data_IF_405111193667
#
_entry.id   IF_405111193667
#
_cell.length_a   1.000
_cell.length_b   1.000
_cell.length_c   1.000
_cell.angle_alpha   90.00
_cell.angle_beta   90.00
_cell.angle_gamma   90.00
#
_symmetry.space_group_name_H-M   'P 1'
#
loop_
_entity.id
_entity.type
_entity.pdbx_description
1 polymer ?
#
# COMPACT_ATOMS: atom_id res chain seq x y z
N UNK A 1 12.69 11.97 1.48
CA UNK A 1 13.73 10.95 2.01
C UNK A 1 13.08 9.72 0.62
N UNK A 2 14.02 8.73 0.60
CA UNK A 2 13.50 7.91 -0.15
C UNK A 2 14.66 7.72 -1.92
N UNK A 3 14.37 6.99 -2.57
CA UNK A 3 15.14 6.47 -3.69
C UNK A 3 14.82 6.86 -4.83
N UNK A 4 15.18 7.75 -5.59
CA UNK A 4 14.94 8.39 -6.68
C UNK A 4 14.91 7.11 -8.09
N UNK A 5 14.41 6.86 -8.60
CA UNK A 5 14.05 6.36 -9.39
C UNK A 5 13.15 6.63 -10.86
N UNK A 6 14.02 6.82 -11.77
CA UNK A 6 13.63 7.62 -12.85
C UNK A 6 13.36 7.00 -14.23
N UNK A 7 14.77 6.14 -14.29
CA UNK A 7 14.82 5.54 -15.66
C UNK A 7 14.79 3.99 -15.31
N UNK A 8 14.81 2.99 -16.08
CA UNK A 8 15.27 1.20 -16.30
C UNK A 8 16.39 1.07 -15.46
N UNK A 9 17.40 1.93 -15.94
CA UNK A 9 18.50 1.39 -15.50
C UNK A 9 18.63 1.27 -13.69
N UNK A 10 18.46 2.60 -13.11
CA UNK A 10 18.03 2.95 -11.75
C UNK A 10 17.73 1.92 -11.27
N UNK A 11 16.39 1.01 -11.62
CA UNK A 11 15.68 -0.20 -11.38
C UNK A 11 16.46 -1.36 -11.23
N UNK A 12 17.02 -1.38 -12.31
CA UNK A 12 18.21 -2.45 -12.65
C UNK A 12 19.01 -2.55 -11.34
N UNK A 13 19.88 -1.22 -10.78
CA UNK A 13 20.67 -1.02 -10.15
C UNK A 13 20.35 -1.50 -8.97
N UNK A 14 18.84 -0.84 -8.43
CA UNK A 14 18.27 -1.00 -7.19
C UNK A 14 18.13 -2.21 -6.77
N UNK A 15 17.87 -3.34 -8.23
CA UNK A 15 17.51 -4.70 -7.88
C UNK A 15 18.68 -5.84 -8.00
N UNK A 16 19.86 -5.02 -8.50
CA UNK A 16 20.85 -5.98 -8.53
C UNK A 16 21.30 -6.83 -7.25
N UNK A 17 21.63 -8.50 -7.41
CA UNK A 17 22.03 -9.15 -6.47
C UNK A 17 20.82 -9.24 -5.64
N UNK A 18 19.52 -8.82 -5.80
CA UNK A 18 18.20 -9.08 -4.97
C UNK A 18 17.38 -10.48 -6.15
N UNK A 19 17.08 -11.11 -5.13
CA UNK A 19 15.95 -12.05 -5.71
C UNK A 19 14.57 -11.48 -5.46
N UNK A 20 13.96 -11.64 -5.96
CA UNK A 20 12.41 -10.62 -5.62
C UNK A 20 11.52 -11.35 -5.92
N UNK A 21 11.83 -13.00 -6.75
CA UNK A 21 11.19 -14.61 -6.49
C UNK A 21 11.05 -14.84 -5.15
N UNK A 22 12.30 -14.98 -4.44
CA UNK A 22 12.80 -15.25 -3.07
C UNK A 22 11.79 -14.42 -1.94
N UNK A 23 12.80 -13.03 -2.10
CA UNK A 23 12.52 -11.93 -1.12
C UNK A 23 11.19 -11.08 -1.23
N UNK A 24 10.18 -10.86 -0.31
CA UNK A 24 9.01 -9.97 -0.67
C UNK A 24 9.53 -8.36 -0.59
N UNK A 25 9.00 -7.67 -1.20
CA UNK A 25 9.38 -6.57 -1.61
C UNK A 25 8.09 -5.16 -1.39
N UNK A 26 8.44 -4.69 -1.07
CA UNK A 26 7.48 -3.26 -0.67
C UNK A 26 8.46 -1.85 -0.96
N UNK A 27 7.16 -1.34 -2.16
CA UNK A 27 7.54 0.25 -2.25
C UNK A 27 6.39 0.73 -2.47
N UNK A 28 6.33 1.83 -1.84
CA UNK A 28 5.16 2.98 -1.96
C UNK A 28 5.88 4.42 -3.34
N UNK A 29 4.86 4.22 -4.14
CA UNK A 29 4.86 4.98 -5.21
C UNK A 29 4.05 6.46 -5.33
N UNK A 30 3.43 6.61 -4.13
CA UNK A 30 2.89 8.06 -4.60
C UNK A 30 1.60 7.96 -5.16
N UNK A 31 1.16 9.24 -5.70
CA UNK A 31 -0.39 8.21 -7.11
C UNK A 31 -0.37 7.47 -7.12
N UNK A 32 0.68 6.45 -7.98
CA UNK A 32 0.24 5.64 -8.72
C UNK A 32 1.44 4.77 -8.94
N UNK A 33 1.30 3.31 -8.80
CA UNK A 33 1.92 1.79 -9.07
C UNK A 33 1.86 1.40 -10.57
N UNK A 34 1.88 2.50 -11.57
CA UNK A 34 1.40 1.93 -12.68
C UNK A 34 2.89 1.61 -13.11
N UNK A 35 3.60 3.04 -13.22
CA UNK A 35 4.97 3.40 -13.97
C UNK A 35 6.37 2.12 -13.42
N UNK A 36 5.83 2.25 -11.87
CA UNK A 36 7.19 1.73 -10.81
C UNK A 36 6.56 0.05 -11.23
N UNK A 37 5.69 -0.60 -10.93
CA UNK A 37 5.60 -1.63 -11.18
C UNK A 37 5.88 -2.03 -12.81
N UNK A 38 5.83 -1.54 -13.80
CA UNK A 38 5.74 -1.85 -15.06
C UNK A 38 7.43 -1.85 -15.36
N UNK A 39 8.15 -1.23 -14.71
CA UNK A 39 9.45 -0.79 -14.41
C UNK A 39 10.39 -2.19 -13.85
N UNK A 40 9.76 -2.47 -12.63
CA UNK A 40 9.98 -3.78 -12.42
C UNK A 40 9.57 -4.81 -12.79
N UNK A 41 9.20 -4.89 -13.90
CA UNK A 41 8.68 -6.07 -14.46
C UNK A 41 9.35 -6.28 -15.32
N UNK A 42 9.77 -5.19 -16.48
CA UNK A 42 10.67 -5.12 -17.22
C UNK A 42 12.27 -5.72 -16.97
N UNK A 43 12.67 -4.99 -15.67
CA UNK A 43 13.52 -5.70 -15.09
C UNK A 43 13.57 -6.52 -14.46
N UNK A 44 12.84 -7.69 -14.46
CA UNK A 44 12.73 -8.64 -13.64
C UNK A 44 12.85 -9.66 -15.01
N UNK A 45 11.85 -9.34 -16.04
CA UNK A 45 12.34 -10.25 -17.14
C UNK A 45 13.87 -9.91 -17.77
N UNK A 46 14.18 -8.63 -17.85
CA UNK A 46 15.73 -8.73 -18.29
C UNK A 46 16.29 -9.44 -17.35
N UNK A 47 16.24 -9.95 -16.50
CA UNK A 47 17.26 -10.63 -15.37
C UNK A 47 16.79 -11.94 -15.97
N UNK A 48 16.15 -12.51 -16.81
CA UNK A 48 15.56 -14.08 -17.38
C UNK A 48 14.83 -14.64 -16.16
N UNK A 49 14.02 -14.12 -15.44
CA UNK A 49 13.27 -13.93 -14.36
C UNK A 49 11.72 -14.16 -14.53
N UNK A 50 11.00 -14.84 -14.10
CA UNK A 50 9.39 -15.29 -14.20
C UNK A 50 8.88 -14.04 -13.17
N UNK A 51 8.18 -13.17 -13.73
CA UNK A 51 7.45 -11.90 -13.38
C UNK A 51 6.22 -12.44 -12.12
N UNK A 52 5.84 -13.50 -12.81
CA UNK A 52 4.57 -13.76 -12.03
C UNK A 52 4.59 -15.01 -10.51
N UNK A 53 6.34 -14.93 -10.38
CA UNK A 53 7.05 -15.05 -9.19
C UNK A 53 7.09 -14.15 -8.11
N UNK A 54 6.63 -12.88 -8.55
CA UNK A 54 7.22 -11.37 -7.95
C UNK A 54 5.66 -11.81 -6.80
N UNK A 55 6.49 -11.03 -5.59
CA UNK A 55 5.78 -11.16 -4.31
C UNK A 55 5.62 -9.82 -3.91
N UNK A 56 4.65 -9.13 -3.00
CA UNK A 56 4.89 -7.97 -2.10
C UNK A 56 4.36 -7.02 -2.38
N UNK A 57 4.52 -5.82 -2.30
CA UNK A 57 3.56 -4.32 -2.68
C UNK A 57 4.61 -3.45 -3.68
N UNK A 58 3.87 -3.14 -4.60
CA UNK A 58 4.28 -2.04 -5.45
C UNK A 58 2.83 -0.94 -5.16
N UNK A 59 2.72 -0.37 -4.53
CA UNK A 59 1.55 0.25 -4.19
C UNK A 59 1.27 1.94 -4.22
N UNK A 60 0.21 2.27 -4.96
CA UNK A 60 0.07 4.00 -5.10
C UNK A 60 -1.26 4.15 -4.43
N UNK A 61 -1.82 4.99 -4.15
CA UNK A 61 -2.86 5.38 -3.44
C UNK A 61 -3.05 6.96 -3.90
N UNK A 62 -3.68 7.70 -4.65
CA UNK A 62 -3.88 8.49 -4.97
C UNK A 62 -5.07 9.59 -4.21
N UNK A 63 -5.90 9.29 -3.38
CA UNK A 63 -6.33 10.25 -1.78
C UNK A 63 -5.84 10.51 -0.74
N UNK A 64 -4.76 9.42 -0.80
CA UNK A 64 -3.73 9.71 0.32
C UNK A 64 -2.65 10.96 0.10
N UNK A 65 -2.20 10.38 -1.18
CA UNK A 65 -1.48 11.62 -2.13
C UNK A 65 -1.74 12.82 -2.29
N UNK A 66 -3.27 12.60 -2.58
CA UNK A 66 -3.99 14.31 -2.49
C UNK A 66 -4.28 15.00 -0.95
N UNK A 67 -4.07 14.26 0.30
CA UNK A 67 -4.38 14.39 1.43
C UNK A 67 -2.65 15.44 1.77
N UNK A 68 -1.54 14.58 1.64
CA UNK A 68 -0.45 15.18 1.83
C UNK A 68 0.09 15.94 1.17
N UNK A 69 0.10 16.38 -0.50
CA UNK A 69 0.74 17.26 -0.69
C UNK A 69 -0.51 18.15 -0.89
N UNK A 70 -1.80 18.37 -1.16
CA UNK A 70 -2.85 19.12 -1.73
C UNK A 70 -3.48 19.21 -3.26
N UNK A 71 -2.80 18.37 -3.68
CA UNK A 71 -2.87 18.12 -4.96
C UNK A 71 -2.48 16.97 -5.83
N UNK A 72 -2.96 16.38 -6.59
CA UNK A 72 -2.96 15.16 -7.56
C UNK A 72 -2.15 16.07 -9.00
N UNK A 73 -0.83 14.63 -9.45
CA UNK A 73 -0.82 14.99 -10.51
C UNK A 73 -1.80 15.40 -12.07
N UNK A 74 -2.58 14.38 -11.81
CA UNK A 74 -3.74 14.03 -13.27
C UNK A 74 -4.96 14.19 -12.06
N UNK A 75 -5.93 13.91 -12.38
CA UNK A 75 -7.67 13.49 -11.91
C UNK A 75 -7.71 12.71 -11.35
N UNK A 76 -8.23 12.84 -10.10
CA UNK A 76 -8.83 11.43 -9.48
C UNK A 76 -8.99 10.32 -10.71
N UNK A 77 -10.28 10.42 -11.62
CA UNK A 77 -10.74 9.82 -12.57
C UNK A 77 -9.97 8.92 -12.95
N UNK A 78 -9.09 9.78 -13.70
CA UNK A 78 -7.59 9.07 -14.42
C UNK A 78 -6.88 8.33 -13.32
N UNK A 79 -6.78 9.06 -12.28
CA UNK A 79 -5.99 8.31 -11.51
C UNK A 79 -6.36 6.57 -10.86
N UNK A 80 -7.86 6.91 -10.64
CA UNK A 80 -8.77 5.71 -10.38
C UNK A 80 -8.78 4.55 -11.90
N UNK A 81 -8.79 5.34 -12.89
CA UNK A 81 -8.35 4.08 -14.19
C UNK A 81 -7.19 3.79 -14.68
N UNK A 82 -5.86 3.97 -13.64
CA UNK A 82 -4.93 3.99 -13.66
C UNK A 82 -4.52 2.66 -12.97
N UNK A 83 -5.26 2.68 -11.81
CA UNK A 83 -5.32 2.00 -10.26
C UNK A 83 -6.18 0.64 -11.08
N UNK A 84 -6.78 0.71 -11.45
CA UNK A 84 -8.54 -0.62 -12.22
C UNK A 84 -7.64 -0.91 -13.05
N UNK A 85 -6.49 -0.55 -13.93
CA UNK A 85 -5.46 -1.19 -15.05
C UNK A 85 -4.09 -2.04 -14.29
N UNK A 86 -3.52 -1.03 -13.72
CA UNK A 86 -2.82 -1.83 -12.79
C UNK A 86 -3.25 -2.94 -12.01
N UNK A 87 -4.34 -2.96 -11.37
CA UNK A 87 -4.90 -4.17 -10.48
C UNK A 87 -5.51 -5.24 -11.55
N UNK A 88 -5.63 -4.74 -12.88
CA UNK A 88 -6.06 -6.25 -13.97
C UNK A 88 -4.60 -6.60 -14.59
N UNK A 89 -3.64 -5.52 -14.85
CA UNK A 89 -2.59 -6.59 -15.22
C UNK A 89 -1.57 -7.27 -14.06
N UNK A 90 -1.71 -6.46 -12.82
CA UNK A 90 -1.16 -7.46 -11.58
C UNK A 90 -1.43 -9.17 -11.35
N UNK A 91 -3.24 -8.48 -11.60
CA UNK A 91 -4.13 -10.20 -11.33
C UNK A 91 -3.22 -11.26 -12.63
N UNK A 92 -3.17 -10.84 -13.41
CA UNK A 92 -2.93 -11.49 -14.80
C UNK A 92 -1.46 -11.94 -14.75
N UNK A 93 -0.81 -11.27 -14.46
CA UNK A 93 0.78 -11.16 -14.66
C UNK A 93 1.78 -11.22 -13.69
N UNK A 94 1.41 -11.03 -12.08
CA UNK A 94 2.43 -10.91 -10.91
C UNK A 94 1.21 -10.89 -9.76
N UNK A 95 -0.07 -12.21 -9.75
CA UNK A 95 -0.69 -12.34 -8.64
C UNK A 95 -0.20 -12.25 -7.39
N UNK A 96 0.84 -12.19 -6.55
CA UNK A 96 1.35 -12.24 -5.49
C UNK A 96 1.54 -10.66 -5.34
N UNK A 97 1.21 -9.40 -6.25
CA UNK A 97 1.65 -8.41 -6.19
C UNK A 97 0.50 -7.16 -5.66
N UNK A 98 0.27 -6.91 -4.45
CA UNK A 98 -0.74 -5.78 -4.25
C UNK A 98 -0.14 -4.75 -4.86
N UNK A 99 -1.33 -4.08 -5.25
CA UNK A 99 -0.93 -3.10 -6.15
C UNK A 99 -1.22 -1.54 -5.52
N UNK A 100 -2.00 -1.47 -4.44
CA UNK A 100 -3.11 -0.24 -3.38
C UNK A 100 -2.68 -0.61 -2.07
N UNK A 101 -1.67 0.70 -1.69
CA UNK A 101 -0.93 0.79 -0.79
C UNK A 101 -1.63 2.12 0.25
N UNK A 102 -2.34 2.00 0.99
CA UNK A 102 -3.27 2.49 1.86
C UNK A 102 -2.72 2.70 3.22
N UNK A 103 -1.84 3.92 3.26
CA UNK A 103 -1.61 4.29 4.73
C UNK A 103 -1.86 5.32 5.40
N UNK A 104 -2.32 5.23 6.27
CA UNK A 104 -2.47 6.26 7.82
C UNK A 104 -1.72 7.26 7.67
N UNK A 105 -0.68 7.43 7.38
CA UNK A 105 0.48 8.35 7.46
C UNK A 105 -0.02 9.54 8.21
N UNK A 106 -0.89 10.22 6.78
CA UNK A 106 -1.40 11.14 6.76
C UNK A 106 -2.30 11.62 8.22
N UNK A 107 -3.32 10.99 8.40
CA UNK A 107 -3.85 11.11 9.48
C UNK A 107 -3.13 10.89 10.76
N UNK A 108 -2.37 9.94 10.94
CA UNK A 108 -1.51 9.71 12.03
C UNK A 108 -0.40 11.10 12.21
N UNK A 109 0.77 11.15 11.22
CA UNK A 109 0.99 12.87 11.52
C UNK A 109 0.01 14.57 11.64
N UNK A 110 -1.37 14.14 11.16
CA UNK A 110 -2.11 15.27 11.42
C UNK A 110 -2.67 14.90 12.76
N UNK A 111 -2.12 13.93 14.11
CA UNK A 111 -2.63 14.07 15.13
C UNK A 111 -3.94 13.23 15.65
N UNK A 112 -4.47 12.01 14.45
CA UNK A 112 -5.25 11.55 14.59
C UNK A 112 -5.35 10.16 15.73
N UNK A 113 -6.09 9.82 16.71
CA UNK A 113 -6.22 9.22 17.79
C UNK A 113 -5.99 7.69 16.65
N UNK A 114 -5.77 6.79 17.63
CA UNK A 114 -6.20 5.28 17.20
C UNK A 114 -7.58 4.91 16.45
N UNK A 115 -8.81 5.82 16.75
CA UNK A 115 -9.60 5.52 16.31
C UNK A 115 -10.46 6.06 14.95
N UNK A 116 -9.85 7.40 15.09
CA UNK A 116 -9.56 7.61 13.88
C UNK A 116 -8.85 7.79 12.75
N UNK A 117 -7.75 7.06 13.33
CA UNK A 117 -6.56 6.77 12.36
C UNK A 117 -7.22 5.82 11.47
N UNK A 118 -7.96 4.96 12.31
CA UNK A 118 -8.97 3.50 11.45
C UNK A 118 -9.88 4.14 10.96
N UNK A 119 -10.71 4.79 11.16
CA UNK A 119 -12.08 5.25 10.38
C UNK A 119 -11.56 6.19 8.97
N UNK A 120 -10.63 7.24 9.12
CA UNK A 120 -9.92 7.76 7.76
C UNK A 120 -9.41 6.83 7.24
N UNK A 121 -8.27 5.90 7.44
CA UNK A 121 -7.82 4.96 6.44
C UNK A 121 -9.08 4.01 5.94
N UNK A 122 -10.22 3.95 6.46
CA UNK A 122 -10.74 3.36 5.78
C UNK A 122 -12.06 3.92 5.03
N UNK A 123 -12.51 5.22 5.42
CA UNK A 123 -13.10 5.75 4.31
C UNK A 123 -12.21 5.75 3.07
N UNK A 124 -10.79 5.95 2.78
CA UNK A 124 -10.17 5.93 1.42
C UNK A 124 -10.26 4.95 0.62
N UNK A 125 -10.37 3.43 1.93
CA UNK A 125 -10.18 2.20 1.29
C UNK A 125 -11.89 1.75 0.74
N UNK A 126 -12.84 2.57 1.25
CA UNK A 126 -13.93 2.46 0.88
C UNK A 126 -13.94 2.81 -0.46
N UNK A 127 -13.98 4.01 -0.84
CA UNK A 127 -13.96 4.74 -1.92
C UNK A 127 -13.47 4.17 -2.82
N UNK A 128 -12.22 3.57 -2.52
CA UNK A 128 -10.91 2.95 -3.67
C UNK A 128 -12.07 1.13 -3.89
N UNK A 129 -12.68 0.45 -3.00
CA UNK A 129 -13.77 -0.36 -3.42
C UNK A 129 -14.36 -0.23 -4.38
N UNK A 130 -15.62 1.21 -4.44
CA UNK A 130 -16.56 1.53 -4.59
C UNK A 130 -16.19 1.99 -6.10
N UNK A 131 -14.86 2.63 -6.11
CA UNK A 131 -14.13 3.14 -8.01
C UNK A 131 -13.72 1.90 -8.65
N UNK A 132 -13.15 1.36 -7.99
CA UNK A 132 -12.58 -0.32 -8.68
C UNK A 132 -13.77 -1.13 -8.87
N UNK A 133 -15.04 -1.43 -8.55
CA UNK A 133 -16.19 -2.08 -8.48
C UNK A 133 -17.04 -0.98 -9.82
N UNK A 134 -17.23 -0.06 -9.57
CA UNK A 134 -17.88 0.99 -10.75
C UNK A 134 -16.82 0.48 -11.79
N UNK A 135 -15.39 -0.01 -12.44
CA UNK A 135 -14.55 -0.31 -13.16
C UNK A 135 -14.52 -1.78 -13.92
N UNK A 136 -15.54 -2.24 -12.56
CA UNK A 136 -15.59 -3.50 -13.34
C UNK A 136 -14.33 -4.44 -12.95
N UNK A 137 -13.82 -4.05 -11.60
CA UNK A 137 -12.96 -5.47 -10.91
C UNK A 137 -14.01 -6.10 -10.04
N UNK A 138 -13.60 -6.73 -10.01
CA UNK A 138 -14.11 -7.63 -9.36
C UNK A 138 -13.82 -8.03 -7.75
N UNK A 139 -14.69 -8.17 -6.65
CA UNK A 139 -14.48 -8.01 -5.30
C UNK A 139 -12.73 -8.95 -4.74
N UNK A 140 -12.90 -10.02 -4.95
CA UNK A 140 -11.83 -10.63 -4.76
C UNK A 140 -10.59 -10.56 -5.57
N UNK A 141 -10.49 -9.77 -6.38
CA UNK A 141 -9.79 -9.05 -6.92
C UNK A 141 -8.78 -7.44 -6.36
N UNK A 142 -9.83 -6.80 -6.32
CA UNK A 142 -9.80 -5.56 -5.13
C UNK A 142 -9.22 -6.50 -3.72
N UNK A 143 -9.67 -7.63 -3.17
CA UNK A 143 -9.16 -7.76 -2.08
C UNK A 143 -7.54 -8.33 -1.84
N UNK A 144 -7.42 -8.43 -3.08
CA UNK A 144 -5.94 -8.95 -3.21
C UNK A 144 -4.91 -8.14 -3.38
N UNK A 145 -5.99 -6.81 -4.11
CA UNK A 145 -4.73 -5.98 -4.25
C UNK A 145 -4.36 -4.53 -3.20
N UNK A 146 -5.07 -4.84 -2.55
CA UNK A 146 -4.97 -4.21 -1.07
C UNK A 146 -4.19 -4.13 0.20
N UNK A 147 -3.34 -3.32 -0.03
CA UNK A 147 -2.67 -3.50 1.55
C UNK A 147 -2.54 -2.49 2.25
N UNK A 148 -2.43 -2.45 3.64
CA UNK A 148 -2.96 -1.23 4.63
C UNK A 148 -1.02 -0.91 5.71
N UNK A 149 -1.02 0.20 5.86
CA UNK A 149 0.19 0.79 6.27
C UNK A 149 -0.83 1.41 7.95
N UNK A 150 -0.51 0.89 9.29
CA UNK A 150 -0.65 1.52 10.09
C UNK A 150 0.51 1.87 10.87
N UNK A 151 0.43 3.03 11.68
CA UNK A 151 1.65 3.47 12.88
C UNK A 151 1.37 2.97 13.93
N UNK A 152 2.51 2.59 14.41
CA UNK A 152 2.51 1.82 16.03
C UNK A 152 3.02 2.96 17.04
N UNK A 153 2.31 3.66 17.90
CA UNK A 153 3.01 4.28 18.83
C UNK A 153 3.14 4.15 20.27
N UNK A 154 3.51 4.74 21.35
CA UNK A 154 4.02 4.00 22.28
C UNK A 154 2.75 3.42 23.37
N UNK A 155 1.96 3.78 23.18
CA UNK A 155 0.81 2.74 23.97
C UNK A 155 0.48 1.63 23.77
N UNK A 156 0.71 0.87 24.09
CA UNK A 156 1.42 -0.25 23.83
C UNK A 156 -0.10 -1.67 23.57
N UNK A 157 -1.36 -1.39 24.88
CA UNK A 157 -2.57 -1.78 24.63
C UNK A 157 -3.33 -1.04 23.42
N UNK A 158 -2.90 -0.37 23.48
CA UNK A 158 -4.26 0.69 22.94
C UNK A 158 -3.54 0.40 20.93
N UNK A 159 -2.35 0.35 20.72
CA UNK A 159 -1.70 -0.24 19.72
C UNK A 159 -2.27 -1.40 18.64
N UNK A 160 -2.28 -2.52 20.18
CA UNK A 160 -2.83 -3.92 19.55
C UNK A 160 -4.31 -4.02 19.67
N UNK A 161 -4.97 -3.44 20.37
CA UNK A 161 -6.06 -2.97 20.17
C UNK A 161 -6.76 -2.24 18.76
N UNK A 162 -6.30 -1.31 18.33
CA UNK A 162 -6.22 -0.95 17.05
C UNK A 162 -5.95 -2.26 16.31
N UNK A 163 -4.59 -2.74 15.95
CA UNK A 163 -4.70 -3.72 14.89
C UNK A 163 -5.93 -4.64 14.64
N UNK A 164 -5.86 -5.51 15.80
CA UNK A 164 -7.40 -6.36 15.95
C UNK A 164 -8.14 -5.68 15.87
N UNK A 165 -8.67 -4.38 15.88
CA UNK A 165 -10.37 -3.62 15.49
C UNK A 165 -9.69 -3.49 13.93
N UNK A 166 -8.93 -2.88 13.67
CA UNK A 166 -8.84 -2.85 11.92
C UNK A 166 -9.14 -3.91 10.93
N UNK A 167 -8.75 -5.27 11.75
CA UNK A 167 -9.27 -6.75 11.08
C UNK A 167 -10.62 -6.75 10.67
N UNK A 168 -11.07 -6.69 12.18
CA UNK A 168 -12.35 -6.84 12.33
C UNK A 168 -13.60 -6.29 11.63
N UNK A 169 -13.02 -4.47 11.48
CA UNK A 169 -14.16 -3.65 10.66
C UNK A 169 -13.74 -4.03 9.20
N UNK A 170 -12.46 -4.12 8.76
CA UNK A 170 -12.25 -4.67 7.58
C UNK A 170 -13.18 -5.55 7.01
N UNK A 171 -12.84 -6.85 7.60
CA UNK A 171 -13.71 -8.05 7.29
C UNK A 171 -15.33 -7.79 7.59
N UNK A 172 -15.84 -7.31 8.42
CA UNK A 172 -17.25 -6.51 8.14
C UNK A 172 -17.33 -5.37 6.29
N UNK A 173 -16.16 -4.79 6.57
CA UNK A 173 -16.83 -3.85 5.54
C UNK A 173 -16.92 -4.51 3.70
N UNK A 174 -15.53 -5.53 3.78
CA UNK A 174 -15.43 -6.51 2.76
C UNK A 174 -17.07 -7.34 2.37
N UNK A 175 -17.18 -7.78 3.92
CA UNK A 175 -18.39 -8.57 3.79
C UNK A 175 -19.97 -7.51 3.26
N UNK A 176 -19.57 -6.35 3.67
CA UNK A 176 -20.66 -5.37 2.98
C UNK A 176 -20.71 -5.31 1.51
N UNK A 177 -19.79 -5.16 1.33
CA UNK A 177 -19.39 -5.57 -0.36
C UNK A 177 -19.54 -6.72 -1.14
N UNK A 178 -19.82 -7.79 -0.46
CA UNK A 178 -20.07 -9.03 -0.91
C UNK A 178 -18.77 -9.99 -1.12
N UNK A 179 -17.47 -9.89 -0.60
CA UNK A 179 -16.74 -11.16 -0.38
C UNK A 179 -16.94 -11.93 0.09
N UNK A 180 -16.30 -12.89 0.01
CA UNK A 180 -16.41 -14.39 0.53
C UNK A 180 -15.33 -14.24 1.95
N UNK A 181 -15.41 -15.18 2.42
CA UNK A 181 -14.64 -15.05 3.68
C UNK A 181 -13.25 -15.16 3.30
N UNK A 182 -12.95 -15.55 2.30
CA UNK A 182 -11.27 -16.06 2.06
C UNK A 182 -10.60 -14.34 1.61
N UNK A 183 -11.76 -13.87 1.18
CA UNK A 183 -11.57 -12.01 0.61
C UNK A 183 -11.06 -11.18 1.89
N UNK A 184 -11.47 -11.38 3.02
CA UNK A 184 -11.96 -11.02 3.75
C UNK A 184 -10.48 -9.94 4.67
N UNK A 185 -9.67 -11.18 4.62
CA UNK A 185 -8.17 -10.88 5.22
C UNK A 185 -7.87 -9.41 5.00
N UNK A 186 -7.25 -8.93 6.26
CA UNK A 186 -6.37 -7.52 5.94
C UNK A 186 -5.08 -7.78 5.72
N UNK A 187 -3.96 -7.26 4.86
CA UNK A 187 -2.79 -7.18 4.76
C UNK A 187 -2.40 -6.22 5.36
N UNK A 188 -1.73 -6.04 6.61
CA UNK A 188 -1.41 -4.88 7.21
C UNK A 188 0.34 -4.83 7.64
N UNK A 189 0.82 -3.98 7.10
CA UNK A 189 2.11 -3.21 6.75
C UNK A 189 1.89 -2.09 8.67
N UNK A 190 2.81 -2.31 9.41
CA UNK A 190 3.29 -2.20 10.50
C UNK A 190 4.53 -1.25 11.04
N UNK A 191 3.96 0.14 10.99
CA UNK A 191 5.48 0.62 11.30
C UNK A 191 5.54 1.30 12.72
N UNK A 192 6.74 2.08 13.31
CA UNK A 192 6.46 2.77 14.44
C UNK A 192 6.18 4.37 13.68
N UNK A 193 5.40 5.06 14.89
CA UNK A 193 5.01 6.26 14.63
C UNK A 193 6.15 7.14 14.83
N UNK A 194 5.93 8.60 13.74
CA UNK A 194 6.73 9.45 13.93
C UNK A 194 7.27 10.31 15.13
N UNK A 195 5.85 10.15 15.47
CA UNK A 195 5.62 11.01 16.94
C UNK A 195 6.36 10.13 18.14
N UNK A 196 7.04 8.97 18.15
CA UNK A 196 7.95 8.03 18.91
C UNK A 196 9.45 8.33 19.25
N UNK A 197 9.60 9.24 17.67
CA UNK A 197 11.10 9.76 17.23
C UNK A 197 11.17 10.93 17.99
N UNK A 198 13.09 11.23 18.02
CA UNK A 198 13.37 12.67 18.39
C UNK A 198 14.42 13.28 17.40
N UNK A 199 14.55 14.34 16.90
CA UNK A 199 15.96 14.72 16.84
C UNK A 199 16.63 15.16 17.55
N UNK A 200 16.66 15.57 18.60
CA UNK A 200 17.86 15.76 19.99
C UNK A 200 18.93 14.40 20.15
N UNK A 201 18.57 13.58 19.74
CA UNK A 201 19.60 11.97 20.01
C UNK A 201 19.09 11.47 19.24
N UNK A 202 19.48 11.32 17.63
CA UNK A 202 18.77 10.50 16.42
C UNK A 202 19.11 8.85 16.73
N UNK A 203 20.47 8.45 17.54
CA UNK A 203 20.72 7.27 17.86
C UNK A 203 19.93 6.33 19.08
N UNK A 204 18.99 7.24 19.34
CA UNK A 204 18.14 6.52 20.62
C UNK A 204 16.68 6.04 19.51
N UNK A 205 16.71 6.98 18.46
CA UNK A 205 15.43 5.65 17.53
C UNK A 205 15.43 4.59 17.34
N UNK A 206 17.11 4.12 17.52
CA UNK A 206 16.92 2.99 16.99
C UNK A 206 16.16 1.90 18.06
N UNK A 207 16.00 2.03 19.42
CA UNK A 207 15.56 1.61 20.01
C UNK A 207 14.23 2.05 20.23
N UNK A 208 13.84 2.96 19.77
CA UNK A 208 11.93 3.55 19.88
C UNK A 208 11.92 2.71 18.58
N UNK A 209 11.97 1.53 18.12
CA UNK A 209 11.41 1.12 17.02
C UNK A 209 10.79 0.43 17.23
#
# INVERSE_FOLDING_TARGET
TGVSLTTLEDVHNLLDGLDLAKYPFMMYTGESALAPLAMVAAAVKAQGKDVSALHGVIGGSPLTQLLTDGKNKESLEKAYDQMAETIRWARKNAPSVATVFITSDVFSLGGAQAVQEIAYTFCVAVEYVREMLKRGISIHDIAQSFYFGFNVGATFFIEIAKLRAARQVWSNIMKAFGAEEEDRSMKIHAKPAFFTKTIFDVGVNMLRN
#
